data_IF_786788293301
#
_entry.id   IF_786788293301
#
_cell.length_a   1.000
_cell.length_b   1.000
_cell.length_c   1.000
_cell.angle_alpha   90.00
_cell.angle_beta   90.00
_cell.angle_gamma   90.00
#
_symmetry.space_group_name_H-M   'P 1'
#
loop_
_entity.id
_entity.type
_entity.pdbx_description
1 polymer ?
#
# COMPACT_ATOMS: atom_id res chain seq x y z
N UNK A 1 -3.11 0.14 -9.76
CA UNK A 1 -4.04 -0.81 -10.75
C UNK A 1 -3.07 -2.40 -10.72
N UNK A 2 -1.60 -1.93 -11.00
CA UNK A 2 -0.65 -2.45 -11.36
C UNK A 2 -0.32 -3.71 -10.16
N UNK A 3 -0.76 -2.93 -8.99
CA UNK A 3 -0.09 -4.35 -8.05
C UNK A 3 -1.38 -5.33 -7.92
N UNK A 4 -2.60 -4.37 -7.88
CA UNK A 4 -4.07 -5.62 -8.11
C UNK A 4 -3.70 -6.74 -8.88
N UNK A 5 -3.10 -6.48 -10.37
CA UNK A 5 -2.92 -7.24 -11.23
C UNK A 5 -2.04 -8.12 -10.94
N UNK A 6 -0.86 -7.65 -10.53
CA UNK A 6 -0.26 -8.77 -10.08
C UNK A 6 -0.42 -10.04 -8.77
N UNK A 7 -1.38 -9.20 -8.00
CA UNK A 7 -1.59 -10.11 -7.13
C UNK A 7 -2.93 -10.71 -7.36
N UNK A 8 -3.48 -10.80 -8.13
CA UNK A 8 -4.86 -11.56 -8.90
C UNK A 8 -3.92 -12.27 -10.01
N UNK A 9 -3.02 -12.30 -10.90
CA UNK A 9 -2.01 -13.19 -11.32
C UNK A 9 -1.32 -14.00 -10.33
N UNK A 10 -0.68 -13.61 -9.68
CA UNK A 10 -0.53 -14.89 -8.33
C UNK A 10 -1.33 -15.43 -7.46
N UNK A 11 -2.48 -14.90 -7.25
CA UNK A 11 -3.61 -15.87 -6.50
C UNK A 11 -3.88 -16.68 -7.42
N UNK A 12 -3.95 -16.60 -8.77
CA UNK A 12 -4.76 -17.87 -9.73
C UNK A 12 -3.74 -18.67 -10.39
N UNK A 13 -2.67 -18.31 -10.11
CA UNK A 13 -1.13 -19.17 -10.93
C UNK A 13 -0.46 -19.93 -9.71
N UNK A 14 -0.96 -18.83 -9.06
CA UNK A 14 0.65 -19.97 -7.73
C UNK A 14 1.84 -19.24 -7.47
N UNK A 15 2.12 -18.62 -8.95
CA UNK A 15 3.68 -18.02 -9.33
C UNK A 15 3.65 -16.42 -9.93
N UNK A 16 4.46 -15.36 -9.29
CA UNK A 16 4.50 -14.28 -10.05
C UNK A 16 4.50 -14.16 -11.17
N UNK A 17 3.74 -13.28 -11.94
CA UNK A 17 3.85 -12.86 -13.33
C UNK A 17 5.26 -12.36 -13.85
N UNK A 18 5.88 -11.42 -13.33
CA UNK A 18 7.61 -11.27 -13.61
C UNK A 18 8.31 -12.52 -13.25
N UNK A 19 8.11 -13.73 -12.81
CA UNK A 19 9.48 -14.51 -12.37
C UNK A 19 9.30 -14.26 -10.71
N UNK A 20 10.30 -15.35 -9.98
CA UNK A 20 10.64 -15.67 -8.49
C UNK A 20 11.74 -15.11 -8.32
N UNK A 21 12.69 -13.98 -9.01
CA UNK A 21 13.78 -13.33 -8.64
C UNK A 21 13.27 -12.30 -7.68
N UNK A 22 14.95 -12.14 -6.92
CA UNK A 22 14.30 -10.76 -5.60
C UNK A 22 15.13 -10.28 -5.96
N UNK A 23 15.41 -8.98 -5.54
CA UNK A 23 16.27 -7.87 -5.37
C UNK A 23 15.86 -6.61 -6.79
N UNK A 24 17.12 -6.40 -7.49
CA UNK A 24 16.62 -6.24 -8.98
C UNK A 24 16.35 -6.51 -10.13
N UNK A 25 17.00 -8.18 -9.86
CA UNK A 25 15.98 -8.67 -11.16
C UNK A 25 14.57 -8.75 -11.40
N UNK A 26 13.83 -8.61 -10.43
CA UNK A 26 12.56 -8.39 -10.76
C UNK A 26 12.25 -7.11 -11.05
N UNK A 27 12.58 -6.16 -10.49
CA UNK A 27 12.34 -4.88 -10.73
C UNK A 27 12.83 -4.47 -12.53
N UNK A 28 13.73 -5.04 -12.50
CA UNK A 28 14.27 -4.82 -14.11
C UNK A 28 13.21 -5.39 -15.16
N UNK A 29 12.76 -6.91 -14.59
CA UNK A 29 11.44 -7.43 -15.40
C UNK A 29 10.50 -6.04 -15.07
N UNK A 30 9.86 -6.09 -14.11
CA UNK A 30 8.33 -5.28 -14.05
C UNK A 30 8.99 -3.93 -14.96
N UNK A 31 10.29 -3.39 -14.60
CA UNK A 31 10.13 -2.37 -16.09
C UNK A 31 10.03 -2.84 -17.63
N UNK A 32 11.33 -4.12 -18.10
CA UNK A 32 11.40 -3.82 -19.46
C UNK A 32 10.75 -4.99 -19.75
N UNK A 33 10.29 -6.44 -19.21
CA UNK A 33 10.02 -7.56 -19.62
C UNK A 33 8.17 -7.96 -19.43
N UNK A 34 7.85 -8.19 -20.55
CA UNK A 34 6.15 -8.76 -20.37
C UNK A 34 5.74 -9.52 -18.94
N UNK A 35 4.81 -9.72 -18.62
CA UNK A 35 3.85 -10.57 -17.86
C UNK A 35 4.25 -11.95 -18.14
N UNK A 36 4.31 -13.20 -17.50
CA UNK A 36 3.78 -14.05 -18.13
C UNK A 36 2.28 -14.53 -17.38
N UNK A 37 1.45 -14.42 -18.56
CA UNK A 37 0.15 -14.58 -18.68
C UNK A 37 -0.06 -15.82 -19.59
N UNK A 38 0.41 -16.35 -19.46
CA UNK A 38 0.19 -17.87 -20.36
C UNK A 38 -1.10 -19.03 -19.79
N UNK A 39 -0.51 -19.52 -18.14
CA UNK A 39 -1.34 -20.05 -17.10
C UNK A 39 -2.68 -19.61 -16.52
N UNK A 40 -2.66 -18.16 -16.63
CA UNK A 40 -4.11 -17.28 -16.64
C UNK A 40 -5.01 -17.44 -17.43
N UNK A 41 -4.56 -17.43 -18.85
CA UNK A 41 -5.23 -17.21 -20.04
C UNK A 41 -5.61 -18.76 -20.34
N UNK A 42 -4.64 -19.83 -20.05
CA UNK A 42 -5.44 -21.07 -20.49
C UNK A 42 -6.44 -21.01 -19.35
N UNK A 43 -6.49 -21.21 -18.02
CA UNK A 43 -7.66 -20.89 -17.09
C UNK A 43 -8.88 -19.98 -17.18
N UNK A 44 -8.22 -19.13 -17.30
CA UNK A 44 -9.61 -18.23 -17.11
C UNK A 44 -8.77 -16.71 -18.69
N UNK A 45 -9.42 -17.02 -19.75
CA UNK A 45 -8.68 -15.37 -20.87
C UNK A 45 -9.80 -14.68 -20.24
N UNK A 46 -10.60 -14.37 -20.25
CA UNK A 46 -11.03 -12.58 -19.76
C UNK A 46 -10.65 -12.19 -18.47
N UNK A 47 -10.56 -13.17 -17.71
CA UNK A 47 -9.48 -12.18 -16.53
C UNK A 47 -8.27 -11.97 -17.14
N UNK A 48 -7.38 -13.08 -17.80
CA UNK A 48 -6.53 -12.94 -17.98
C UNK A 48 -6.07 -11.43 -18.86
N UNK A 49 -7.28 -10.57 -19.54
CA UNK A 49 -7.31 -9.78 -20.64
C UNK A 49 -7.34 -8.37 -19.35
N UNK A 50 -8.17 -8.73 -18.52
CA UNK A 50 -8.38 -7.89 -17.35
C UNK A 50 -6.70 -7.39 -16.51
N UNK A 51 -6.21 -8.50 -16.40
CA UNK A 51 -4.88 -8.96 -15.82
C UNK A 51 -4.06 -7.89 -16.63
N UNK A 52 -3.77 -8.55 -17.90
CA UNK A 52 -2.81 -7.72 -18.77
C UNK A 52 -3.12 -6.20 -18.51
N UNK A 53 -4.42 -5.66 -19.29
CA UNK A 53 -4.35 -4.09 -18.63
C UNK A 53 -4.17 -3.79 -17.52
N UNK A 54 -4.24 -4.10 -16.43
CA UNK A 54 -3.75 -3.78 -14.97
C UNK A 54 -2.15 -3.75 -15.06
N UNK A 55 -1.36 -4.10 -15.59
CA UNK A 55 0.02 -4.45 -16.05
C UNK A 55 0.80 -3.81 -16.86
N UNK A 56 -0.22 -3.49 -17.76
CA UNK A 56 0.09 -2.10 -18.57
C UNK A 56 1.74 -1.69 -18.12
N UNK A 57 2.34 -1.34 -18.83
CA UNK A 57 3.80 -0.20 -18.89
C UNK A 57 3.07 0.86 -18.94
N UNK A 58 2.75 1.27 -19.31
CA UNK A 58 2.11 2.82 -19.78
C UNK A 58 1.18 2.99 -18.49
N UNK A 59 1.09 3.90 -17.67
CA UNK A 59 0.56 4.16 -16.42
C UNK A 59 -1.29 4.14 -16.97
N UNK A 60 -1.19 5.36 -18.24
CA UNK A 60 -2.66 6.15 -18.92
C UNK A 60 -3.07 4.60 -19.55
N UNK A 61 -2.57 3.50 -19.57
CA UNK A 61 -3.14 2.30 -20.86
C UNK A 61 -4.44 1.01 -19.42
N UNK A 62 -3.85 1.92 -18.26
CA UNK A 62 -4.40 1.04 -17.06
C UNK A 62 -6.00 1.22 -16.72
N UNK A 63 -7.12 0.41 -16.32
CA UNK A 63 -7.90 0.44 -16.39
C UNK A 63 -8.14 1.67 -14.81
N UNK A 64 -8.96 2.15 -14.40
CA UNK A 64 -9.18 2.58 -13.20
C UNK A 64 -10.04 1.80 -12.66
N UNK A 65 -10.60 1.97 -11.00
CA UNK A 65 -10.59 0.96 -10.11
C UNK A 65 -12.09 0.86 -10.55
N UNK A 66 -13.07 2.06 -11.13
CA UNK A 66 -14.64 2.13 -11.05
C UNK A 66 -14.71 1.14 -12.70
N UNK A 67 -13.85 1.32 -13.46
CA UNK A 67 -14.36 0.52 -14.82
C UNK A 67 -13.76 -1.37 -14.42
N UNK A 68 -12.75 -1.14 -13.88
CA UNK A 68 -12.89 -2.33 -13.19
C UNK A 68 -13.67 -3.56 -12.36
N UNK A 69 -14.77 -2.52 -11.08
CA UNK A 69 -15.84 -2.77 -10.68
C UNK A 69 -16.95 -2.62 -11.58
N UNK A 70 -16.96 -1.95 -12.52
CA UNK A 70 -18.21 -1.85 -14.06
C UNK A 70 -17.81 -3.35 -14.62
N UNK A 71 -16.51 -3.56 -14.88
CA UNK A 71 -16.19 -5.21 -15.81
C UNK A 71 -16.78 -6.35 -14.80
N UNK A 72 -16.12 -6.26 -13.47
CA UNK A 72 -16.18 -7.45 -12.46
C UNK A 72 -17.82 -7.60 -12.28
N UNK A 73 -18.61 -6.58 -12.14
CA UNK A 73 -20.34 -6.71 -11.98
C UNK A 73 -21.10 -7.47 -13.53
N UNK A 74 -20.41 -7.49 -14.23
CA UNK A 74 -20.91 -8.65 -15.30
C UNK A 74 -20.80 -9.65 -15.28
N UNK A 75 -19.80 -10.27 -14.45
CA UNK A 75 -19.16 -11.53 -14.53
C UNK A 75 -20.12 -12.49 -13.45
N UNK A 76 -21.19 -11.74 -12.42
CA UNK A 76 -22.15 -12.83 -11.94
C UNK A 76 -22.91 -11.88 -10.92
N UNK A 77 -23.99 -12.51 -10.11
CA UNK A 77 -24.56 -11.59 -9.04
C UNK A 77 -23.21 -12.59 -7.90
N UNK A 78 -23.20 -11.47 -7.46
CA UNK A 78 -21.79 -11.26 -6.05
C UNK A 78 -23.15 -11.95 -4.91
N UNK A 79 -23.70 -12.54 -4.76
CA UNK A 79 -24.42 -13.42 -3.94
C UNK A 79 -23.74 -13.53 -2.65
N UNK A 80 -24.16 -13.19 -0.99
CA UNK A 80 -23.82 -13.61 0.23
C UNK A 80 -24.02 -15.11 0.74
N UNK A 81 -22.84 -15.87 0.63
CA UNK A 81 -21.61 -15.88 0.97
C UNK A 81 -21.07 -15.97 0.29
N UNK A 82 -19.77 -15.08 -0.03
CA UNK A 82 -19.21 -14.88 -1.74
C UNK A 82 -18.22 -15.72 -1.42
N UNK A 83 -17.41 -16.59 -0.22
CA UNK A 83 -16.54 -17.00 -0.40
C UNK A 83 -16.90 -18.20 1.12
N UNK A 84 -16.08 -19.49 1.18
CA UNK A 84 -16.28 -20.70 2.14
C UNK A 84 -16.05 -20.27 3.49
N UNK A 85 -16.60 -20.86 4.30
CA UNK A 85 -16.59 -20.06 6.34
C UNK A 85 -15.26 -20.00 6.59
N UNK A 86 -14.59 -21.17 6.76
CA UNK A 86 -13.50 -20.85 6.51
C UNK A 86 -12.18 -19.55 6.41
N UNK A 87 -12.56 -19.40 5.25
CA UNK A 87 -11.96 -17.91 4.81
C UNK A 87 -12.57 -17.04 5.50
N UNK A 88 -13.85 -16.95 5.04
CA UNK A 88 -14.56 -15.64 5.90
C UNK A 88 -14.13 -15.42 7.83
N UNK A 89 -14.17 -16.80 8.00
CA UNK A 89 -13.65 -16.23 9.42
C UNK A 89 -12.72 -15.78 10.01
N UNK A 90 -11.52 -16.35 8.68
CA UNK A 90 -9.90 -15.96 8.76
C UNK A 90 -9.87 -14.60 8.36
N UNK A 91 -10.46 -14.51 7.68
CA UNK A 91 -10.73 -12.55 6.98
C UNK A 91 -10.90 -11.36 8.12
N UNK A 92 -11.96 -12.38 8.85
CA UNK A 92 -12.67 -11.80 9.96
C UNK A 92 -12.04 -11.39 10.72
N UNK A 93 -11.06 -12.34 11.27
CA UNK A 93 -10.30 -12.29 12.43
C UNK A 93 -9.15 -11.21 12.06
N UNK A 94 -8.43 -11.57 10.45
CA UNK A 94 -7.59 -10.52 10.27
C UNK A 94 -8.43 -9.13 10.60
N UNK A 95 -9.53 -8.52 9.72
CA UNK A 95 -9.57 -7.71 9.84
C UNK A 95 -9.80 -6.53 11.80
N UNK A 96 -10.02 -7.77 12.28
CA UNK A 96 -10.46 -7.02 13.94
C UNK A 96 -8.62 -6.54 14.09
N UNK A 97 -8.42 -7.47 14.07
CA UNK A 97 -6.90 -7.32 14.31
C UNK A 97 -6.02 -5.76 14.04
N UNK A 98 -6.18 -6.02 12.76
CA UNK A 98 -5.97 -4.48 11.76
C UNK A 98 -6.42 -3.40 12.10
N UNK A 99 -8.27 -3.52 12.57
CA UNK A 99 -8.52 -2.30 13.22
C UNK A 99 -7.79 -1.74 14.94
N UNK A 100 -7.73 -2.86 15.70
CA UNK A 100 -6.96 -3.12 17.18
C UNK A 100 -5.65 -1.98 16.74
N UNK A 101 -4.64 -2.17 16.18
CA UNK A 101 -3.73 -1.91 15.87
C UNK A 101 -3.98 -0.49 15.07
N UNK A 102 -4.77 -0.02 14.53
CA UNK A 102 -5.19 1.62 13.70
C UNK A 102 -5.33 2.65 15.01
N UNK A 103 -6.48 1.68 15.87
CA UNK A 103 -7.01 2.43 17.22
C UNK A 103 -6.09 2.75 18.03
N UNK A 104 -5.33 1.85 18.47
CA UNK A 104 -4.04 1.72 19.10
C UNK A 104 -2.96 3.20 18.62
N UNK A 105 -2.79 2.69 17.35
CA UNK A 105 -1.78 3.85 16.72
C UNK A 105 -2.99 5.63 17.09
N UNK A 106 -3.68 5.62 16.77
CA UNK A 106 -4.70 7.03 17.42
C UNK A 106 -5.07 7.06 18.51
N UNK A 107 -4.55 6.07 19.37
CA UNK A 107 -4.36 6.75 20.64
C UNK A 107 -2.78 6.85 21.37
N UNK A 108 -2.21 6.33 20.87
CA UNK A 108 -0.96 6.62 20.85
C UNK A 108 -0.46 8.30 20.18
N UNK A 109 -1.17 8.43 19.41
CA UNK A 109 -1.14 10.27 18.79
C UNK A 109 -1.79 11.08 19.97
N UNK A 110 -2.76 10.84 20.16
CA UNK A 110 -3.59 11.46 21.16
C UNK A 110 -3.09 11.93 22.29
N UNK A 111 -2.19 10.90 23.02
CA UNK A 111 -1.36 10.72 24.04
C UNK A 111 -0.26 11.51 23.80
N UNK A 112 0.33 11.56 22.81
CA UNK A 112 1.48 12.31 22.41
C UNK A 112 1.31 14.22 22.59
N UNK A 113 0.11 14.09 21.62
CA UNK A 113 -0.28 15.42 21.75
C UNK A 113 -0.96 15.96 22.68
N UNK A 114 -1.50 15.71 23.83
CA UNK A 114 -1.68 15.91 24.96
C UNK A 114 -0.89 16.08 26.18
N UNK A 115 0.44 15.56 25.83
CA UNK A 115 1.56 15.93 26.75
C UNK A 115 2.79 16.87 26.08
N UNK A 116 2.64 17.07 24.65
CA UNK A 116 3.22 18.79 24.07
C UNK A 116 2.53 19.32 24.72
N UNK A 117 0.97 19.69 24.84
CA UNK A 117 0.42 20.87 25.03
C UNK A 117 0.33 21.18 26.45
N UNK A 118 0.47 19.75 27.18
CA UNK A 118 0.54 20.28 28.62
C UNK A 118 2.26 20.42 29.25
N UNK A 119 2.85 20.33 28.39
CA UNK A 119 4.23 20.66 28.48
C UNK A 119 5.13 21.60 27.91
N UNK A 120 4.41 22.86 28.19
CA UNK A 120 5.41 24.24 28.17
C UNK A 120 5.84 24.22 29.25
N UNK A 121 7.03 24.16 29.60
CA UNK A 121 7.78 24.13 30.95
C UNK A 121 7.86 26.29 30.52
N UNK A 122 7.53 26.88 31.97
CA UNK A 122 8.13 28.22 31.77
C UNK A 122 9.35 28.33 30.99
N UNK A 123 9.53 29.24 29.91
CA UNK A 123 11.08 29.32 29.97
C UNK A 123 11.86 29.75 30.99
N UNK A 124 12.42 29.42 32.14
CA UNK A 124 12.79 30.02 33.00
C UNK A 124 14.37 30.70 32.09
N UNK A 125 13.39 32.54 32.84
CA UNK A 125 14.43 33.51 31.99
C UNK A 125 15.91 33.45 32.24
N UNK A 126 16.98 32.74 31.27
CA UNK A 126 19.07 32.74 31.49
C UNK A 126 18.33 34.43 32.04
N UNK A 127 19.38 34.41 33.07
CA UNK A 127 20.20 35.55 33.58
C UNK A 127 20.91 35.82 32.92
N UNK A 128 20.79 37.12 32.30
CA UNK A 128 21.44 38.08 31.34
C UNK A 128 22.80 38.20 31.75
N UNK A 129 24.04 37.51 31.53
CA UNK A 129 25.28 37.37 32.34
C UNK A 129 25.92 38.00 30.65
N UNK A 130 26.23 39.84 30.78
CA UNK A 130 26.79 40.11 29.63
C UNK A 130 28.06 39.81 29.23
N UNK A 131 28.01 39.19 28.56
CA UNK A 131 29.55 39.16 27.94
C UNK A 131 29.68 40.05 26.37
N UNK A 132 30.32 41.54 26.33
CA UNK A 132 30.37 42.14 25.45
C UNK A 132 31.38 41.50 24.53
N UNK A 133 31.04 41.68 23.31
CA UNK A 133 31.67 40.91 21.87
C UNK A 133 32.13 42.72 21.27
N UNK A 134 32.91 43.83 21.38
CA UNK A 134 33.28 44.35 21.06
C UNK A 134 34.40 44.31 20.58
N UNK A 135 34.59 43.59 19.85
CA UNK A 135 36.05 43.38 18.66
C UNK A 135 35.60 44.81 18.07
N UNK A 136 36.76 46.00 18.83
CA UNK A 136 37.16 46.52 18.23
C UNK A 136 38.60 46.04 17.00
N UNK A 137 38.39 46.64 16.12
CA UNK A 137 39.40 46.44 15.23
C UNK A 137 40.54 47.30 15.11
N UNK A 138 41.77 46.97 14.43
CA UNK A 138 42.71 47.72 13.81
C UNK A 138 43.68 48.78 15.14
N UNK A 139 44.88 47.74 14.42
CA UNK A 139 46.39 48.27 13.99
C UNK A 139 47.15 47.34 14.35
#
# INVERSE_FOLDING_TARGET
>A
MFALGSVLAYAACGRPPFGDESGYGVLYRIVHEEPDLEPLRELEPELADVVAACLDKDPEGRPTAAELLERAARHGPFTAPLWPAAISERLSERAAFAADVRLAALRARRRRRSHRQGGRPGRKARPRAGRDWRVTGRC
#
